data_IF_302484254778
#
_entry.id   IF_302484254778
#
_cell.length_a   1.000
_cell.length_b   1.000
_cell.length_c   1.000
_cell.angle_alpha   90.00
_cell.angle_beta   90.00
_cell.angle_gamma   90.00
#
_symmetry.space_group_name_H-M   'P 1'
#
loop_
_entity.id
_entity.type
_entity.pdbx_description
1 polymer ?
#
# COMPACT_ATOMS: atom_id res chain seq x y z
N UNK A 1 -4.38 18.09 -34.42
CA UNK A 1 -5.91 19.39 -35.28
C UNK A 1 -6.96 19.65 -33.76
N UNK A 2 -8.25 19.23 -33.54
CA UNK A 2 -8.87 19.38 -32.59
C UNK A 2 -8.37 19.51 -31.34
N UNK A 3 -7.69 18.78 -30.68
CA UNK A 3 -7.20 18.54 -30.02
C UNK A 3 -5.98 19.64 -28.92
N UNK A 4 -5.03 20.08 -30.38
CA UNK A 4 -4.25 20.92 -30.08
C UNK A 4 -4.54 22.51 -30.10
N UNK A 5 -5.83 23.05 -30.97
CA UNK A 5 -6.45 23.93 -30.95
C UNK A 5 -7.39 24.29 -29.36
N UNK A 6 -7.86 23.16 -28.94
CA UNK A 6 -8.15 23.50 -27.52
C UNK A 6 -7.34 23.85 -26.47
N UNK A 7 -6.44 23.00 -26.64
CA UNK A 7 -5.20 22.97 -25.60
C UNK A 7 -4.16 24.68 -25.52
N UNK A 8 -4.18 25.35 -26.77
CA UNK A 8 -3.82 26.49 -26.70
C UNK A 8 -4.36 27.89 -26.66
N UNK A 9 -6.51 27.51 -26.75
CA UNK A 9 -7.24 27.99 -26.78
C UNK A 9 -6.88 29.13 -25.60
N UNK A 10 -7.27 30.27 -25.02
CA UNK A 10 -6.82 31.13 -23.93
C UNK A 10 -7.94 31.02 -23.38
N UNK A 11 -7.79 30.72 -21.51
CA UNK A 11 -8.94 30.49 -20.69
C UNK A 11 -9.78 31.60 -21.20
N UNK A 12 -11.51 31.48 -20.45
CA UNK A 12 -11.94 30.58 -19.87
C UNK A 12 -11.77 29.05 -20.95
N UNK A 13 -11.83 27.70 -20.94
CA UNK A 13 -12.71 26.28 -21.46
C UNK A 13 -13.52 26.37 -21.63
N UNK A 14 -14.43 25.74 -22.09
CA UNK A 14 -15.80 25.76 -21.79
C UNK A 14 -16.34 24.69 -21.43
N UNK A 15 -17.47 24.20 -20.85
CA UNK A 15 -17.83 22.90 -20.69
C UNK A 15 -17.41 21.51 -21.27
N UNK A 16 -17.89 22.05 -22.44
CA UNK A 16 -17.51 21.03 -23.85
C UNK A 16 -15.78 21.02 -24.37
N UNK A 17 -15.77 22.08 -24.16
CA UNK A 17 -13.85 21.64 -24.21
C UNK A 17 -13.30 21.19 -22.59
N UNK A 18 -13.19 21.11 -21.98
CA UNK A 18 -12.72 20.66 -20.97
C UNK A 18 -13.33 18.69 -21.31
N UNK A 19 -14.76 18.57 -21.17
CA UNK A 19 -15.53 16.87 -21.76
C UNK A 19 -14.35 16.64 -22.89
N UNK A 20 -14.36 17.08 -23.76
CA UNK A 20 -13.74 16.81 -25.11
C UNK A 20 -12.26 16.40 -24.63
N UNK A 21 -11.21 17.28 -24.05
CA UNK A 21 -9.93 17.38 -23.66
C UNK A 21 -10.00 15.89 -23.00
N UNK A 22 -10.71 15.52 -21.24
CA UNK A 22 -10.43 14.94 -20.47
C UNK A 22 -10.85 13.59 -21.23
N UNK A 23 -11.62 13.23 -22.28
CA UNK A 23 -12.29 12.28 -23.08
C UNK A 23 -11.25 11.33 -23.61
N UNK A 24 -10.47 12.48 -24.75
CA UNK A 24 -9.73 12.20 -25.33
C UNK A 24 -8.04 12.22 -24.96
N UNK A 25 -7.82 12.50 -23.95
CA UNK A 25 -6.24 12.62 -23.53
C UNK A 25 -5.60 11.64 -23.42
N UNK A 26 -6.07 10.20 -22.90
CA UNK A 26 -5.17 9.54 -23.34
C UNK A 26 -4.99 8.73 -24.43
N UNK A 27 -5.86 9.06 -25.47
CA UNK A 27 -5.57 8.75 -26.70
C UNK A 27 -4.85 9.29 -27.94
N UNK A 28 -4.52 10.62 -27.50
CA UNK A 28 -3.71 11.43 -27.75
C UNK A 28 -2.74 11.28 -27.52
N UNK A 29 -2.02 10.96 -26.28
CA UNK A 29 -1.28 10.60 -25.30
C UNK A 29 -0.51 9.17 -25.85
N UNK A 30 -1.26 8.30 -26.09
CA UNK A 30 -1.05 6.91 -26.81
C UNK A 30 -0.51 7.03 -28.66
N UNK A 31 -0.79 7.74 -29.16
CA UNK A 31 -1.14 8.52 -30.13
C UNK A 31 0.97 9.62 -30.54
N UNK A 32 0.80 10.19 -29.38
CA UNK A 32 2.30 11.20 -29.56
C UNK A 32 3.21 10.18 -28.99
N UNK A 33 2.90 8.97 -28.57
CA UNK A 33 4.09 8.04 -27.72
C UNK A 33 4.33 7.22 -28.21
N UNK A 34 3.73 6.20 -29.25
CA UNK A 34 3.88 6.05 -30.79
C UNK A 34 5.12 6.34 -31.17
N UNK A 35 4.90 8.17 -31.35
CA UNK A 35 5.55 8.74 -32.31
C UNK A 35 6.90 9.28 -31.69
N UNK A 36 6.73 10.16 -30.81
CA UNK A 36 7.88 10.44 -29.90
C UNK A 36 7.52 10.77 -28.43
N UNK A 37 8.44 9.64 -27.71
CA UNK A 37 7.49 9.44 -26.16
C UNK A 37 8.12 10.71 -25.40
N UNK A 38 9.03 11.40 -25.68
CA UNK A 38 9.27 12.48 -25.07
C UNK A 38 8.32 13.85 -24.84
N UNK A 39 7.92 14.06 -26.02
CA UNK A 39 6.60 14.82 -26.71
C UNK A 39 5.60 14.51 -26.13
N UNK A 40 5.13 13.26 -26.04
CA UNK A 40 4.04 12.51 -24.84
C UNK A 40 4.19 12.79 -23.40
N UNK A 41 5.27 12.90 -22.97
CA UNK A 41 5.27 13.41 -21.72
C UNK A 41 5.13 14.61 -21.52
N UNK A 42 5.93 15.54 -22.11
CA UNK A 42 5.41 17.27 -22.29
C UNK A 42 4.21 17.10 -22.18
N UNK A 43 3.53 16.67 -23.13
CA UNK A 43 1.52 16.69 -22.93
C UNK A 43 1.34 16.47 -22.35
N UNK A 44 1.65 15.32 -21.26
CA UNK A 44 1.01 15.47 -20.56
C UNK A 44 1.02 16.48 -18.71
N UNK A 45 2.53 16.64 -19.10
CA UNK A 45 2.85 17.80 -17.81
C UNK A 45 2.38 19.03 -18.21
N UNK A 46 1.96 19.64 -19.60
CA UNK A 46 1.01 20.66 -19.66
C UNK A 46 -0.30 20.46 -19.61
N UNK A 47 -1.20 19.61 -19.60
CA UNK A 47 -1.82 18.88 -19.75
C UNK A 47 -2.47 18.85 -17.69
N UNK A 48 -1.71 18.51 -17.45
CA UNK A 48 -2.36 17.96 -16.07
C UNK A 48 -2.12 19.68 -15.04
N UNK A 49 -0.92 20.64 -15.39
CA UNK A 49 -0.58 21.87 -14.82
C UNK A 49 -1.90 22.31 -15.17
N UNK A 50 -2.77 22.64 -16.26
CA UNK A 50 -3.93 23.32 -16.76
C UNK A 50 -4.91 22.71 -16.05
N UNK A 51 -5.21 21.35 -15.70
CA UNK A 51 -6.24 20.75 -15.26
C UNK A 51 -5.86 19.07 -14.64
N UNK A 52 -5.43 20.01 -13.43
CA UNK A 52 -4.57 19.15 -12.24
C UNK A 52 -5.48 18.05 -11.73
N UNK A 53 -6.99 17.95 -11.32
CA UNK A 53 -7.74 17.02 -11.15
C UNK A 53 -7.35 15.86 -11.97
N UNK A 54 -7.41 15.97 -13.45
CA UNK A 54 -6.55 14.77 -14.10
C UNK A 54 -5.32 14.17 -13.56
N UNK A 55 -4.86 15.02 -12.72
CA UNK A 55 -2.94 14.46 -12.21
C UNK A 55 -2.85 12.92 -12.66
N UNK A 56 -4.12 12.18 -12.24
CA UNK A 56 -3.93 10.70 -12.34
C UNK A 56 -3.56 9.84 -13.66
N UNK A 57 -3.68 10.40 -14.64
CA UNK A 57 -3.28 10.45 -15.59
C UNK A 57 -1.48 10.09 -15.95
N UNK A 58 -0.89 11.02 -15.74
CA UNK A 58 0.73 11.48 -15.69
C UNK A 58 0.66 9.92 -14.74
N UNK A 59 0.28 9.57 -13.41
CA UNK A 59 0.28 8.34 -12.85
C UNK A 59 -0.41 6.91 -13.66
N UNK A 60 -0.79 6.89 -14.22
CA UNK A 60 -1.43 5.94 -15.33
C UNK A 60 -0.13 5.60 -16.22
N UNK A 61 0.11 6.63 -16.45
CA UNK A 61 1.38 6.55 -17.58
C UNK A 61 2.78 6.15 -17.12
N UNK A 62 2.49 6.85 -15.91
CA UNK A 62 4.06 6.28 -15.30
C UNK A 62 4.11 4.68 -15.09
N UNK A 63 3.06 4.22 -14.31
CA UNK A 63 2.95 2.93 -14.40
C UNK A 63 3.26 2.01 -15.51
N UNK A 64 2.36 2.30 -16.68
CA UNK A 64 2.78 1.85 -17.84
C UNK A 64 4.22 1.67 -18.26
N UNK A 65 5.00 3.26 -18.32
CA UNK A 65 6.41 3.06 -18.56
C UNK A 65 7.19 2.26 -17.74
N UNK A 66 6.88 2.20 -16.22
CA UNK A 66 7.26 1.41 -15.57
C UNK A 66 7.36 -0.08 -16.28
N UNK A 67 6.42 -0.64 -16.45
CA UNK A 67 6.58 -2.11 -17.00
C UNK A 67 6.82 -2.30 -18.11
N UNK A 68 7.39 -1.37 -18.78
CA UNK A 68 8.09 -0.97 -20.10
C UNK A 68 9.30 -0.79 -19.76
N UNK A 69 10.07 -0.65 -18.79
CA UNK A 69 11.01 -0.40 -18.61
C UNK A 69 11.79 1.05 -18.83
N UNK A 70 10.87 1.25 -18.99
CA UNK A 70 11.28 3.15 -19.61
C UNK A 70 11.65 4.04 -17.92
N UNK A 71 12.22 3.81 -17.21
CA UNK A 71 12.82 4.51 -15.80
C UNK A 71 12.56 5.59 -15.88
N UNK A 72 13.22 6.38 -16.82
CA UNK A 72 12.99 8.08 -16.55
C UNK A 72 11.81 8.48 -17.36
N UNK A 73 11.05 8.14 -17.85
CA UNK A 73 9.56 8.34 -18.49
C UNK A 73 9.00 8.72 -16.78
N UNK A 74 8.97 7.01 -16.19
CA UNK A 74 8.55 6.73 -15.00
C UNK A 74 8.69 7.87 -13.86
N UNK A 75 9.98 8.04 -13.65
CA UNK A 75 10.63 8.92 -12.37
C UNK A 75 10.17 10.08 -12.95
N UNK A 76 9.90 10.81 -13.61
CA UNK A 76 9.20 12.29 -14.68
C UNK A 76 8.06 11.82 -14.13
N UNK A 77 7.53 11.20 -14.84
CA UNK A 77 5.69 11.46 -14.68
C UNK A 77 5.36 11.25 -13.36
N UNK A 78 5.65 10.59 -12.46
CA UNK A 78 5.69 10.20 -10.55
C UNK A 78 5.98 11.51 -10.01
N UNK A 79 7.13 12.44 -10.60
CA UNK A 79 7.16 13.50 -9.84
C UNK A 79 6.28 14.79 -10.33
N UNK A 80 5.69 14.63 -11.35
CA UNK A 80 4.95 15.73 -12.14
C UNK A 80 3.40 15.48 -11.53
N UNK A 81 3.17 14.11 -11.12
CA UNK A 81 2.15 14.01 -10.61
C UNK A 81 1.63 14.23 -8.70
N UNK A 82 3.22 14.26 -8.30
CA UNK A 82 3.58 14.45 -6.81
C UNK A 82 3.35 16.26 -6.48
N UNK A 83 4.08 16.92 -7.80
CA UNK A 83 4.24 17.91 -7.65
C UNK A 83 2.69 18.68 -7.69
N UNK A 84 1.99 18.23 -8.92
CA UNK A 84 0.44 18.83 -8.91
C UNK A 84 -0.25 18.46 -7.66
N UNK A 85 -0.56 17.41 -7.11
CA UNK A 85 -0.97 17.15 -5.70
C UNK A 85 -0.50 17.59 -4.79
N UNK A 86 0.68 18.43 -4.82
CA UNK A 86 0.86 19.16 -3.40
C UNK A 86 0.79 20.60 -3.87
N UNK A 87 0.31 20.82 -4.98
CA UNK A 87 -0.21 22.35 -5.49
C UNK A 87 -1.71 22.19 -4.94
N UNK A 88 -2.52 21.29 -5.51
CA UNK A 88 -3.72 21.03 -5.24
C UNK A 88 -3.88 20.66 -3.82
N UNK A 89 -3.28 20.10 -2.72
CA UNK A 89 -3.76 20.02 -1.40
C UNK A 89 -3.66 21.26 -0.81
N UNK A 90 -2.13 22.25 -1.19
CA UNK A 90 -2.34 23.41 -1.20
C UNK A 90 -3.26 24.57 -1.13
N UNK A 91 -4.06 24.23 -2.53
CA UNK A 91 -5.01 25.40 -2.53
C UNK A 91 -6.35 25.09 -1.45
N UNK A 92 -6.42 23.12 -1.85
CA UNK A 92 -7.52 22.69 -0.85
C UNK A 92 -7.71 23.27 0.28
N UNK A 93 -6.85 23.01 1.03
CA UNK A 93 -6.27 23.10 2.30
C UNK A 93 -6.38 24.96 2.67
N UNK A 94 -6.05 25.93 1.98
CA UNK A 94 -6.63 26.80 2.12
C UNK A 94 -8.01 27.41 1.45
N UNK A 95 -8.37 26.43 1.08
CA UNK A 95 -9.93 26.88 0.49
C UNK A 95 -10.81 26.53 1.57
N UNK A 96 -10.42 25.43 1.89
CA UNK A 96 -11.75 24.48 2.64
C UNK A 96 -11.45 24.34 4.35
N UNK A 97 -9.97 24.24 4.55
CA UNK A 97 -9.55 24.26 5.69
C UNK A 97 -9.90 22.49 6.12
N UNK A 98 -9.69 21.92 5.07
CA UNK A 98 -9.66 20.17 5.26
C UNK A 98 -8.22 19.73 5.42
N UNK A 99 -8.20 18.44 6.57
CA UNK A 99 -6.97 17.27 5.94
C UNK A 99 -7.07 16.84 4.37
N UNK A 100 -5.57 16.62 4.14
CA UNK A 100 -5.36 15.24 2.78
C UNK A 100 -6.63 14.62 3.53
N UNK A 101 -6.80 14.24 2.09
CA UNK A 101 -8.11 12.68 2.03
C UNK A 101 -7.52 11.61 0.97
N UNK A 102 -7.47 10.49 1.72
CA UNK A 102 -6.81 9.32 1.38
C UNK A 102 -7.65 8.68 -0.22
N UNK A 103 -7.05 8.43 -0.49
CA UNK A 103 -7.49 8.40 -2.44
C UNK A 103 -7.73 7.09 -2.57
N UNK A 104 -6.63 6.45 -2.09
CA UNK A 104 -6.31 4.62 -2.69
C UNK A 104 -7.17 3.78 -1.60
N UNK A 105 -8.96 3.83 -1.37
CA UNK A 105 -9.53 3.04 -0.77
C UNK A 105 -9.15 1.88 -0.71
N UNK A 106 -9.14 1.12 -2.22
CA UNK A 106 -9.33 -0.21 -2.62
C UNK A 106 -7.51 -1.07 -1.89
N UNK A 107 -6.65 -0.17 -1.57
CA UNK A 107 -5.63 -0.55 -0.65
C UNK A 107 -5.86 -1.25 0.38
N UNK A 108 -7.26 -1.04 1.54
CA UNK A 108 -7.54 -1.83 2.51
C UNK A 108 -8.24 -2.76 2.59
N UNK A 109 -8.10 -3.49 0.93
CA UNK A 109 -8.62 -4.82 0.73
C UNK A 109 -7.06 -5.67 0.65
N UNK A 110 -5.70 -5.34 0.58
CA UNK A 110 -4.64 -5.91 0.52
C UNK A 110 -3.93 -5.53 2.16
N UNK A 111 -3.95 -6.58 2.78
CA UNK A 111 -2.72 -6.40 3.95
C UNK A 111 -1.63 -5.72 4.01
N UNK A 112 -0.92 -6.03 2.72
CA UNK A 112 0.55 -5.41 2.34
C UNK A 112 0.66 -4.03 2.22
N UNK A 113 -0.59 -3.52 1.28
CA UNK A 113 -0.72 -2.28 1.12
C UNK A 113 -1.02 -1.22 1.71
N UNK A 114 -2.18 -1.49 2.35
CA UNK A 114 -2.71 -0.74 3.54
C UNK A 114 -2.13 -0.37 4.81
N UNK A 115 -1.24 -1.03 4.81
CA UNK A 115 0.12 -1.48 6.21
C UNK A 115 1.30 -0.71 5.48
N UNK A 116 1.87 -0.35 4.05
CA UNK A 116 2.78 0.08 3.65
C UNK A 116 2.28 1.60 3.53
N UNK A 117 1.12 1.89 3.35
CA UNK A 117 0.83 3.50 2.91
C UNK A 117 0.47 4.29 4.62
N UNK A 118 0.32 3.21 5.15
CA UNK A 118 -0.60 3.44 7.09
C UNK A 118 1.21 4.05 7.23
N UNK A 119 2.17 2.96 7.18
CA UNK A 119 3.60 3.39 7.11
C UNK A 119 4.14 4.21 6.85
N UNK A 120 4.23 5.26 5.53
CA UNK A 120 4.03 6.19 4.59
C UNK A 120 3.52 7.61 5.30
N UNK A 121 2.42 7.14 5.57
CA UNK A 121 1.79 8.62 6.39
C UNK A 121 2.54 8.20 7.88
N UNK A 122 2.81 7.57 8.50
CA UNK A 122 3.14 7.70 10.21
C UNK A 122 4.87 8.24 9.88
N UNK A 123 5.44 8.02 8.91
CA UNK A 123 7.10 8.13 8.83
C UNK A 123 6.78 9.78 8.32
N UNK A 124 5.48 9.98 7.59
CA UNK A 124 5.45 11.72 6.58
C UNK A 124 5.23 12.38 8.16
N UNK A 125 4.29 11.97 9.05
CA UNK A 125 3.99 12.71 9.87
C UNK A 125 5.21 13.29 10.72
N UNK A 126 5.89 11.94 10.87
CA UNK A 126 6.85 12.44 11.80
C UNK A 126 8.53 12.98 11.23
N UNK A 127 8.39 13.07 10.33
CA UNK A 127 9.11 14.14 9.36
C UNK A 127 8.92 15.28 9.20
N UNK A 128 7.29 15.66 9.24
CA UNK A 128 6.71 16.99 9.26
C UNK A 128 6.33 16.92 7.87
N UNK A 129 6.42 16.17 7.51
CA UNK A 129 5.93 16.04 5.63
C UNK A 129 4.40 16.15 5.69
N UNK A 130 3.95 15.84 6.27
CA UNK A 130 2.24 15.69 6.82
C UNK A 130 2.11 16.91 8.18
N UNK A 131 1.28 17.33 8.47
CA UNK A 131 0.93 18.34 9.97
C UNK A 131 -0.07 17.61 10.51
N UNK A 132 -1.57 16.90 9.49
CA UNK A 132 -2.32 16.27 10.10
C UNK A 132 -2.35 14.95 9.46
N UNK A 133 -3.28 14.26 10.14
CA UNK A 133 -3.60 12.48 9.48
C UNK A 133 -4.27 12.89 8.25
N UNK A 134 -4.33 12.10 7.35
CA UNK A 134 -5.35 12.30 6.04
C UNK A 134 -6.52 10.87 7.05
N UNK A 135 -7.88 12.03 5.91
CA UNK A 135 -9.32 11.07 6.00
C UNK A 135 -8.57 9.87 5.09
N UNK A 136 -9.40 8.80 5.92
CA UNK A 136 -9.63 7.55 5.10
C UNK A 136 -11.23 7.39 5.42
N UNK A 137 -11.37 6.93 4.35
CA UNK A 137 -13.15 6.87 4.25
C UNK A 137 -13.23 5.34 4.12
N UNK A 138 -14.33 4.59 4.76
CA UNK A 138 -14.34 3.20 5.06
C UNK A 138 -16.33 3.38 4.92
N UNK A 139 -16.17 3.19 3.42
CA UNK A 139 -17.42 2.11 3.22
C UNK A 139 -18.41 1.26 4.10
N UNK A 140 -19.35 1.66 4.66
CA UNK A 140 -19.93 -0.05 5.49
C UNK A 140 -20.55 -0.86 3.95
N UNK A 141 -21.30 -2.17 4.25
CA UNK A 141 -22.17 -2.80 3.40
C UNK A 141 -21.62 -2.66 1.87
N UNK A 142 -20.38 -2.50 1.43
CA UNK A 142 -20.06 -2.75 0.27
C UNK A 142 -18.86 -3.73 0.55
N UNK A 143 -18.69 -5.25 -0.43
CA UNK A 143 -17.91 -5.73 -0.10
C UNK A 143 -16.40 -5.06 -0.69
N UNK A 144 -16.62 -4.96 -1.94
CA UNK A 144 -15.59 -3.86 -2.73
C UNK A 144 -14.55 -2.88 -1.41
N UNK A 145 -15.32 -2.63 -0.66
CA UNK A 145 -14.38 -1.85 0.47
C UNK A 145 -14.35 -2.01 1.99
N UNK A 146 -14.30 -3.84 2.24
CA UNK A 146 -14.32 -4.21 3.41
C UNK A 146 -12.53 -4.21 3.55
N UNK A 147 -12.13 -4.11 4.94
CA UNK A 147 -11.26 -3.89 5.35
C UNK A 147 -10.57 -4.95 5.55
N UNK A 148 -9.87 -5.96 4.86
CA UNK A 148 -8.75 -7.01 4.52
C UNK A 148 -8.74 -7.73 6.09
N UNK A 149 -8.08 -6.81 7.10
CA UNK A 149 -7.91 -7.52 8.46
C UNK A 149 -8.77 -6.33 9.67
N UNK A 150 -9.96 -7.00 10.20
CA UNK A 150 -10.14 -5.65 11.07
C UNK A 150 -9.38 -5.55 12.40
N UNK A 151 -8.46 -6.24 12.29
CA UNK A 151 -7.14 -6.43 13.59
C UNK A 151 -6.60 -5.46 13.54
N UNK A 152 -6.67 -4.57 12.12
CA UNK A 152 -5.85 -3.78 12.19
C UNK A 152 -6.26 -2.35 12.50
N UNK A 153 -7.65 -2.42 12.16
CA UNK A 153 -8.60 -0.96 12.97
C UNK A 153 -7.99 0.44 13.69
N UNK A 154 -7.47 -0.42 15.33
CA UNK A 154 -6.63 0.28 15.97
C UNK A 154 -5.57 0.93 15.81
N UNK A 155 -4.51 0.22 14.57
CA UNK A 155 -2.83 1.05 14.13
C UNK A 155 -3.80 2.09 13.07
N UNK A 156 -4.92 1.81 12.14
CA UNK A 156 -5.22 2.81 11.17
C UNK A 156 -5.74 4.08 11.70
N UNK A 157 -6.60 3.83 12.91
CA UNK A 157 -6.82 5.09 13.70
C UNK A 157 -5.65 6.04 14.00
N UNK A 158 -4.74 5.22 14.41
CA UNK A 158 -3.67 5.81 15.04
C UNK A 158 -2.45 6.77 13.93
N UNK A 159 -3.43 6.11 12.43
CA UNK A 159 -2.82 7.23 11.28
C UNK A 159 -3.55 8.01 10.69
N UNK A 160 -4.92 7.57 10.81
CA UNK A 160 -5.36 8.11 9.85
C UNK A 160 -6.76 8.67 10.61
N UNK A 161 -7.22 9.55 9.95
CA UNK A 161 -8.94 9.96 10.38
C UNK A 161 -9.79 9.38 10.09
N UNK A 162 -10.47 8.21 10.31
CA UNK A 162 -11.45 7.56 9.84
C UNK A 162 -13.18 7.79 9.94
N UNK A 163 -13.60 7.78 8.76
CA UNK A 163 -15.24 7.66 8.46
C UNK A 163 -16.14 6.65 8.29
N UNK A 164 -16.71 6.22 8.57
CA UNK A 164 -17.80 5.06 8.24
C UNK A 164 -19.09 5.49 8.10
N UNK A 165 -19.47 7.42 8.19
CA UNK A 165 -20.51 8.00 8.05
C UNK A 165 -20.85 8.17 6.43
N UNK A 166 -21.91 7.32 5.69
CA UNK A 166 -22.48 7.41 4.27
C UNK A 166 -22.04 9.12 3.81
N UNK A 167 -22.76 9.79 4.17
CA UNK A 167 -22.80 11.45 4.07
C UNK A 167 -21.23 11.93 4.10
N UNK A 168 -20.49 11.50 4.79
CA UNK A 168 -19.21 12.45 5.23
C UNK A 168 -18.49 11.24 3.82
N UNK A 169 -18.67 10.44 3.80
CA UNK A 169 -17.83 9.39 2.51
C UNK A 169 -17.94 9.57 1.57
N UNK A 170 -19.84 10.51 0.88
CA UNK A 170 -20.36 11.09 -0.31
C UNK A 170 -19.02 12.26 -0.02
N UNK A 171 -18.73 13.37 0.82
CA UNK A 171 -18.53 14.26 0.87
C UNK A 171 -16.82 14.21 0.75
N UNK A 172 -16.15 13.38 1.31
CA UNK A 172 -14.76 13.22 1.38
C UNK A 172 -14.32 12.58 -0.06
N UNK A 173 -15.04 11.86 -0.86
CA UNK A 173 -14.99 11.41 -2.00
C UNK A 173 -15.01 12.05 -2.72
N UNK A 174 -15.78 13.47 -3.23
CA UNK A 174 -15.61 14.77 -4.17
C UNK A 174 -14.64 15.44 -3.88
N UNK A 175 -13.88 15.60 -2.17
CA UNK A 175 -12.85 16.58 -1.91
C UNK A 175 -11.73 16.13 -2.65
N UNK A 176 -11.47 14.53 -2.45
CA UNK A 176 -10.35 13.97 -2.73
C UNK A 176 -10.12 14.35 -4.00
N UNK A 177 -10.37 15.40 -5.03
CA UNK A 177 -10.26 15.34 -5.81
C UNK A 177 -9.48 17.09 -5.85
N UNK A 178 -9.54 17.61 -4.65
CA UNK A 178 -9.29 19.02 -4.34
C UNK A 178 -8.16 18.99 -3.41
N UNK A 179 -8.14 17.93 -2.01
CA UNK A 179 -7.53 17.54 -1.22
C UNK A 179 -6.92 16.37 -1.28
N UNK A 180 -6.15 15.64 -2.16
CA UNK A 180 -5.78 14.25 -2.28
C UNK A 180 -4.57 14.31 -1.21
N UNK A 181 -4.48 12.79 -1.05
CA UNK A 181 -3.29 11.89 -0.31
C UNK A 181 -3.34 10.80 -1.01
N UNK A 182 -2.60 10.49 -1.38
CA UNK A 182 -2.55 9.06 -2.66
C UNK A 182 -1.16 8.30 -1.43
N UNK A 183 -1.45 7.14 -1.14
CA UNK A 183 -0.65 6.60 0.02
C UNK A 183 0.27 5.99 -0.51
N UNK A 184 0.70 5.60 -1.79
CA UNK A 184 1.23 4.80 -2.76
C UNK A 184 2.41 5.27 -3.37
N UNK A 185 2.22 7.22 -3.60
CA UNK A 185 3.47 8.13 -3.59
C UNK A 185 3.67 8.70 -2.74
N UNK A 186 4.67 8.89 -2.41
CA UNK A 186 5.96 10.16 -1.56
C UNK A 186 6.89 11.09 -2.48
N UNK A 187 7.16 12.10 -2.23
CA UNK A 187 7.63 12.56 -1.86
C UNK A 187 8.16 13.59 -0.63
N UNK A 188 9.60 13.50 -0.26
CA UNK A 188 10.50 14.08 0.60
C UNK A 188 11.22 15.07 0.20
N UNK A 189 11.49 15.08 -0.79
CA UNK A 189 12.32 16.47 -1.36
C UNK A 189 11.86 16.29 -2.76
N UNK A 190 12.55 17.14 -3.82
CA UNK A 190 12.39 17.42 -5.15
C UNK A 190 13.59 16.13 -5.47
N UNK A 191 14.54 15.84 -5.14
CA UNK A 191 15.13 14.59 -5.54
C UNK A 191 14.78 13.41 -4.71
N UNK A 192 14.49 12.83 -3.51
CA UNK A 192 13.56 12.28 -2.86
C UNK A 192 12.27 11.63 -3.13
N UNK A 193 11.74 10.62 -4.29
CA UNK A 193 10.19 10.94 -3.96
C UNK A 193 9.97 9.40 -4.89
N UNK A 194 8.84 8.86 -4.75
CA UNK A 194 8.63 7.64 -5.45
C UNK A 194 7.75 6.90 -4.80
N UNK A 195 7.30 5.33 -5.23
CA UNK A 195 7.03 4.27 -4.59
C UNK A 195 7.30 4.10 -3.32
N UNK A 196 6.66 3.33 -2.45
CA UNK A 196 6.84 2.75 -0.94
C UNK A 196 8.67 1.86 -1.43
N UNK A 197 8.62 1.39 -2.14
CA UNK A 197 10.44 0.30 -2.15
C UNK A 197 11.05 1.53 -2.70
N UNK A 198 10.88 2.55 -2.96
CA UNK A 198 12.46 3.46 -3.71
C UNK A 198 12.29 4.91 -2.52
N UNK A 199 11.52 5.15 -1.69
CA UNK A 199 11.19 5.99 -0.25
C UNK A 199 11.61 4.99 0.77
N UNK A 200 11.00 4.53 0.78
CA UNK A 200 11.16 3.46 2.58
C UNK A 200 12.40 3.65 3.28
N UNK A 201 13.66 3.00 2.60
CA UNK A 201 15.21 2.98 2.87
C UNK A 201 15.51 4.19 2.97
N UNK A 202 15.15 5.07 2.03
CA UNK A 202 15.36 6.77 2.56
C UNK A 202 15.02 7.56 3.92
N UNK A 203 13.61 6.88 4.02
CA UNK A 203 13.06 7.48 5.07
C UNK A 203 13.42 6.93 6.47
N UNK A 204 13.53 5.32 6.06
CA UNK A 204 14.20 4.87 7.74
C UNK A 204 15.56 5.69 8.08
N UNK A 205 16.37 5.86 7.03
CA UNK A 205 17.73 6.34 7.39
C UNK A 205 17.59 7.92 7.57
N UNK A 206 16.09 8.81 6.91
CA UNK A 206 16.47 10.08 7.81
C UNK A 206 15.67 9.81 9.21
N UNK A 207 14.65 9.15 9.50
CA UNK A 207 14.11 8.84 10.96
C UNK A 207 15.24 8.62 11.90
N UNK A 208 16.25 7.89 11.23
CA UNK A 208 17.44 6.59 12.18
C UNK A 208 18.36 8.24 12.56
N UNK A 209 18.87 8.74 11.56
CA UNK A 209 19.32 10.05 11.72
C UNK A 209 19.16 11.51 12.47
N UNK A 210 18.11 11.39 12.75
CA UNK A 210 17.13 12.65 13.53
C UNK A 210 17.12 11.83 14.93
N UNK A 211 16.94 10.78 15.33
CA UNK A 211 16.81 9.91 16.58
C UNK A 211 15.27 9.83 16.39
N UNK A 212 14.54 9.41 15.78
CA UNK A 212 13.64 8.99 15.37
C UNK A 212 13.48 7.54 14.90
N UNK A 213 12.31 6.87 15.76
CA UNK A 213 11.94 5.39 15.61
C UNK A 213 11.95 5.71 13.96
N UNK A 214 12.23 4.63 12.92
CA UNK A 214 11.94 4.96 11.84
C UNK A 214 10.53 3.54 11.60
N UNK A 215 10.16 2.56 12.45
CA UNK A 215 9.29 1.67 12.02
C UNK A 215 7.85 2.59 12.16
N UNK A 216 6.85 2.36 11.39
CA UNK A 216 5.46 3.09 11.48
C UNK A 216 5.06 2.68 13.53
N UNK A 217 4.81 1.08 13.12
CA UNK A 217 3.83 0.51 14.66
C UNK A 217 4.69 -0.30 15.67
N UNK A 218 3.76 -0.23 16.77
CA UNK A 218 4.01 -0.88 17.94
C UNK A 218 2.99 -2.00 18.36
N UNK A 219 3.59 -2.85 18.35
CA UNK A 219 2.36 -4.36 18.88
C UNK A 219 1.63 -3.79 19.84
N UNK A 220 0.30 -3.38 19.94
CA UNK A 220 -0.66 -3.12 20.33
C UNK A 220 -0.58 -4.38 22.06
N UNK A 221 -1.02 -3.89 23.25
CA UNK A 221 -1.36 -4.70 24.33
C UNK A 221 -2.11 -5.65 23.91
N UNK A 222 -3.53 -4.87 23.58
CA UNK A 222 -4.78 -5.39 23.16
C UNK A 222 -4.80 -6.98 21.77
N UNK A 223 -4.14 -6.41 20.82
CA UNK A 223 -3.23 -7.38 19.76
C UNK A 223 -2.74 -8.52 20.65
N UNK A 224 -2.09 -8.39 21.41
CA UNK A 224 -0.76 -9.13 22.18
C UNK A 224 -2.15 -10.34 23.13
N UNK A 225 -3.30 -9.76 23.72
CA UNK A 225 -3.51 -10.66 24.37
C UNK A 225 -4.63 -11.57 24.15
N UNK A 226 -5.42 -10.82 22.69
CA UNK A 226 -6.12 -11.24 21.58
C UNK A 226 -5.84 -12.67 21.26
N UNK A 227 -4.28 -12.36 20.58
CA UNK A 227 -3.54 -13.44 19.84
C UNK A 227 -3.17 -14.56 20.63
N UNK A 228 -2.51 -14.26 22.23
CA UNK A 228 -1.91 -15.44 23.31
C UNK A 228 -2.59 -15.88 23.50
N UNK A 229 -3.94 -15.49 24.14
CA UNK A 229 -5.28 -17.01 24.31
C UNK A 229 -5.91 -17.39 22.94
N UNK A 230 -5.58 -17.02 21.79
CA UNK A 230 -6.45 -17.92 20.31
C UNK A 230 -4.77 -18.77 20.55
N UNK A 231 -3.99 -18.61 20.46
CA UNK A 231 -2.65 -19.45 20.47
C UNK A 231 -2.54 -21.08 21.18
N UNK A 232 -2.76 -20.35 22.67
CA UNK A 232 -2.30 -21.18 23.98
C UNK A 232 -3.60 -22.05 23.48
N UNK A 233 -4.77 -21.77 23.37
CA UNK A 233 -6.32 -22.70 23.28
C UNK A 233 -5.81 -23.66 21.85
N UNK A 234 -4.75 -23.15 21.05
CA UNK A 234 -4.80 -23.54 20.16
C UNK A 234 -3.47 -24.80 20.10
N UNK A 235 -3.00 -25.07 21.43
CA UNK A 235 -1.76 -25.81 21.50
C UNK A 235 -0.80 -25.19 21.31
N UNK A 236 -0.52 -23.75 21.29
CA UNK A 236 0.65 -23.67 20.65
C UNK A 236 1.87 -22.98 21.87
N UNK A 237 2.75 -23.22 22.40
CA UNK A 237 3.59 -22.44 23.69
C UNK A 237 4.32 -21.70 23.72
N UNK A 238 3.89 -20.55 23.80
CA UNK A 238 4.34 -19.00 24.07
C UNK A 238 5.74 -18.88 24.52
N UNK A 239 5.89 -19.93 25.31
CA UNK A 239 7.75 -19.58 25.31
C UNK A 239 8.93 -20.11 24.72
N UNK A 240 8.37 -20.58 23.75
CA UNK A 240 9.17 -21.06 22.45
C UNK A 240 9.16 -20.24 21.45
N UNK A 241 10.39 -20.07 21.06
CA UNK A 241 10.78 -19.57 19.66
C UNK A 241 9.93 -19.96 18.57
N UNK A 242 9.49 -19.31 17.64
CA UNK A 242 8.66 -19.61 16.43
C UNK A 242 9.38 -18.75 15.19
N UNK A 243 8.97 -19.53 14.17
CA UNK A 243 8.78 -18.96 12.70
C UNK A 243 7.70 -19.24 12.01
N UNK A 244 7.12 -18.04 11.34
CA UNK A 244 5.89 -17.72 10.73
C UNK A 244 6.31 -17.99 9.41
N UNK A 245 5.49 -19.65 8.91
CA UNK A 245 5.13 -19.62 7.60
C UNK A 245 4.33 -19.62 6.42
N UNK A 246 4.77 -18.92 5.35
CA UNK A 246 3.66 -18.30 4.51
C UNK A 246 4.24 -18.87 2.56
N UNK A 247 3.90 -19.97 2.70
CA UNK A 247 4.24 -20.41 1.58
C UNK A 247 3.08 -20.88 0.80
N UNK A 248 2.68 -19.74 -0.13
CA UNK A 248 1.52 -19.60 -1.49
C UNK A 248 1.39 -20.48 -2.40
N UNK A 249 -0.29 -21.26 -2.14
CA UNK A 249 -0.05 -22.24 -3.65
C UNK A 249 -1.42 -21.72 -3.88
N UNK A 250 -1.34 -22.65 -4.86
CA UNK A 250 -2.50 -22.88 -6.18
C UNK A 250 -3.92 -22.56 -5.42
N UNK A 251 -4.67 -21.86 -6.00
CA UNK A 251 -5.96 -21.56 -4.67
C UNK A 251 -6.34 -20.10 -3.79
N UNK A 252 -4.78 -19.73 -3.84
CA UNK A 252 -4.83 -18.11 -3.09
C UNK A 252 -5.07 -17.06 -4.34
N UNK A 253 -4.40 -17.36 -5.69
CA UNK A 253 -4.60 -16.31 -6.86
C UNK A 253 -5.07 -17.18 -7.91
N UNK A 254 -6.04 -16.91 -8.42
CA UNK A 254 -6.20 -18.10 -9.76
C UNK A 254 -5.75 -17.24 -10.97
N UNK A 255 -5.12 -16.18 -11.01
CA UNK A 255 -4.52 -15.18 -12.47
C UNK A 255 -3.01 -15.72 -12.03
N UNK A 256 -3.12 -15.98 -14.03
CA UNK A 256 -1.55 -16.64 -14.24
C UNK A 256 -0.72 -16.00 -14.20
N UNK A 257 -0.91 -14.40 -13.90
CA UNK A 257 -0.03 -13.45 -13.92
C UNK A 257 0.49 -13.49 -12.30
N UNK A 258 0.21 -14.44 -11.35
CA UNK A 258 0.87 -14.55 -9.72
C UNK A 258 1.21 -15.73 -9.94
N UNK A 259 1.09 -17.31 -10.55
CA UNK A 259 1.59 -18.17 -10.67
C UNK A 259 2.99 -18.63 -10.25
N UNK A 260 4.02 -17.85 -10.80
CA UNK A 260 5.35 -17.98 -10.31
C UNK A 260 5.80 -17.64 -8.95
N UNK A 261 4.78 -16.91 -8.08
CA UNK A 261 4.86 -16.85 -6.89
C UNK A 261 4.47 -17.74 -5.57
N UNK A 262 3.80 -19.11 -6.44
CA UNK A 262 3.18 -20.11 -5.70
C UNK A 262 4.04 -21.14 -5.23
N UNK A 263 4.57 -21.96 -4.12
CA UNK A 263 5.70 -22.88 -3.92
C UNK A 263 5.19 -23.54 -3.48
N UNK A 264 5.83 -25.28 -4.03
CA UNK A 264 5.34 -26.50 -3.33
C UNK A 264 5.89 -26.48 -1.89
N UNK A 265 4.90 -27.12 -0.45
CA UNK A 265 5.44 -27.00 0.62
C UNK A 265 6.38 -28.03 0.67
N UNK A 266 6.21 -28.92 0.05
CA UNK A 266 7.25 -30.20 -0.54
C UNK A 266 8.76 -29.80 -0.19
N UNK A 267 8.83 -28.89 -0.96
CA UNK A 267 10.54 -28.09 -1.02
C UNK A 267 10.36 -27.61 0.40
N UNK A 268 9.90 -27.25 1.27
CA UNK A 268 10.40 -26.91 2.23
C UNK A 268 10.37 -28.04 3.55
N UNK A 269 10.22 -29.24 3.43
CA UNK A 269 10.35 -30.16 4.25
C UNK A 269 11.66 -30.29 4.94
N UNK A 270 12.90 -30.17 4.12
CA UNK A 270 14.16 -30.30 5.04
C UNK A 270 14.09 -28.90 5.98
N UNK A 271 14.01 -28.15 5.67
CA UNK A 271 13.79 -26.88 6.12
C UNK A 271 12.70 -26.72 7.55
N UNK A 272 11.75 -27.16 7.85
CA UNK A 272 10.56 -27.67 8.43
C UNK A 272 11.42 -28.32 9.29
N UNK A 273 11.90 -29.96 8.94
CA UNK A 273 12.07 -30.89 10.06
C UNK A 273 13.74 -30.19 10.35
N UNK A 274 14.23 -29.34 10.06
CA UNK A 274 15.42 -28.32 11.42
C UNK A 274 15.44 -27.68 11.88
N UNK A 275 14.09 -27.07 11.34
CA UNK A 275 13.67 -25.89 12.79
C UNK A 275 13.15 -26.68 13.76
N UNK A 276 11.85 -27.66 13.47
CA UNK A 276 11.84 -28.35 14.79
C UNK A 276 12.63 -29.11 15.48
N UNK A 277 13.56 -29.79 15.33
CA UNK A 277 14.83 -30.25 15.47
C UNK A 277 15.78 -29.33 16.17
N UNK A 278 15.56 -28.11 16.13
CA UNK A 278 16.15 -27.06 16.89
C UNK A 278 15.23 -26.55 18.16
N UNK A 279 14.59 -27.31 18.15
CA UNK A 279 13.56 -27.06 19.01
C UNK A 279 12.48 -25.36 19.02
N UNK A 280 12.42 -24.55 17.67
CA UNK A 280 11.23 -23.96 17.09
C UNK A 280 10.20 -24.43 16.80
N UNK A 281 9.35 -23.32 16.75
CA UNK A 281 8.13 -23.85 16.99
C UNK A 281 7.81 -23.30 15.48
N UNK A 282 6.89 -24.20 14.36
CA UNK A 282 6.51 -23.54 13.17
C UNK A 282 5.13 -23.07 13.35
N UNK A 283 4.63 -21.76 12.87
CA UNK A 283 3.21 -21.41 12.76
C UNK A 283 2.86 -21.02 10.79
N UNK A 284 2.47 -22.33 10.74
CA UNK A 284 1.78 -21.43 9.14
C UNK A 284 0.94 -20.81 8.91
N UNK A 285 0.45 -19.86 8.52
CA UNK A 285 -0.27 -18.62 7.80
C UNK A 285 -0.56 -18.99 6.19
N UNK A 286 -2.27 -18.43 6.11
CA UNK A 286 -2.25 -18.45 4.71
C UNK A 286 -3.76 -18.57 4.78
N UNK A 287 -4.27 -18.43 3.42
CA UNK A 287 -5.94 -18.54 2.84
C UNK A 287 -6.19 -20.01 3.50
N UNK A 288 -7.56 -20.14 3.06
CA UNK A 288 -7.82 -21.10 3.84
C UNK A 288 -8.21 -22.87 2.06
N UNK A 289 -8.08 -21.89 1.10
CA UNK A 289 -7.91 -22.82 -0.20
C UNK A 289 -6.10 -23.22 -0.77
N UNK A 290 -5.67 -23.14 0.57
CA UNK A 290 -3.94 -23.51 0.66
C UNK A 290 -4.77 -24.86 1.10
N UNK A 291 -3.18 -26.00 0.30
CA UNK A 291 -3.57 -27.33 0.77
C UNK A 291 -3.03 -27.15 2.46
N UNK A 292 -3.42 -28.29 3.57
CA UNK A 292 -3.34 -28.50 4.91
C UNK A 292 -1.63 -28.95 4.49
N UNK A 293 -0.80 -28.46 5.59
CA UNK A 293 0.21 -29.25 5.73
C UNK A 293 0.43 -30.55 6.67
N UNK A 294 0.83 -31.64 6.15
CA UNK A 294 0.86 -32.56 7.24
C UNK A 294 1.42 -32.19 8.51
N UNK A 295 0.36 -32.73 9.58
CA UNK A 295 0.99 -32.36 10.98
C UNK A 295 2.27 -33.14 11.89
N UNK A 296 2.77 -32.44 12.62
CA UNK A 296 3.70 -32.43 13.21
C UNK A 296 4.12 -31.85 14.26
N UNK A 297 4.70 -32.67 15.70
CA UNK A 297 4.60 -31.85 16.81
C UNK A 297 5.62 -30.40 16.52
N UNK A 298 4.79 -29.42 17.30
CA UNK A 298 5.73 -28.46 16.94
C UNK A 298 5.19 -27.41 15.76
N UNK A 299 4.56 -28.05 14.70
CA UNK A 299 3.99 -27.07 13.95
C UNK A 299 2.62 -27.23 13.68
N UNK A 300 2.27 -25.98 13.98
CA UNK A 300 0.78 -25.59 13.72
C UNK A 300 0.49 -25.11 12.21
N UNK A 301 -1.05 -25.50 11.62
CA UNK A 301 -1.39 -24.60 10.37
C UNK A 301 -2.61 -24.10 10.54
N UNK A 302 -2.41 -22.98 10.90
CA UNK A 302 -3.95 -22.18 10.71
C UNK A 302 -4.41 -21.52 9.26
N UNK A 303 -4.26 -22.23 7.95
CA UNK A 303 -4.43 -22.03 7.20
C UNK A 303 -6.02 -22.43 7.14
N UNK A 304 -6.78 -23.90 7.81
CA UNK A 304 -8.03 -23.91 7.83
C UNK A 304 -8.24 -23.58 9.08
N UNK A 305 -7.78 -23.08 9.63
CA UNK A 305 -8.95 -22.41 11.21
C UNK A 305 -8.53 -20.84 11.10
N UNK A 306 -10.05 -20.48 11.00
CA UNK A 306 -10.41 -18.95 11.77
C UNK A 306 -9.99 -18.77 12.91
N UNK A 307 -9.41 -17.38 12.32
CA UNK A 307 -8.64 -16.59 13.75
C UNK A 307 -8.96 -15.23 13.68
N UNK A 308 -8.78 -14.78 14.73
CA UNK A 308 -8.98 -12.80 15.28
C UNK A 308 -7.79 -12.45 14.21
N UNK A 309 -7.72 -11.65 13.45
CA UNK A 309 -6.86 -10.60 12.69
C UNK A 309 -5.59 -10.29 13.11
N UNK A 310 -5.94 -10.13 14.63
CA UNK A 310 -5.02 -9.78 15.83
C UNK A 310 -3.78 -11.14 15.63
N UNK A 311 -4.22 -12.25 15.86
CA UNK A 311 -3.38 -13.48 15.58
C UNK A 311 -2.17 -13.17 14.47
N UNK A 312 -2.55 -12.83 13.14
CA UNK A 312 -1.61 -12.64 11.85
C UNK A 312 -0.68 -11.46 12.02
N UNK A 313 -1.56 -10.16 12.67
CA UNK A 313 -0.36 -9.35 13.62
C UNK A 313 0.48 -9.43 14.73
N UNK A 314 0.08 -10.42 15.18
CA UNK A 314 1.39 -11.04 16.63
C UNK A 314 2.10 -11.55 15.77
N UNK A 315 1.73 -12.64 15.18
CA UNK A 315 2.89 -14.02 14.28
C UNK A 315 3.67 -12.92 13.84
N UNK A 316 2.83 -11.61 12.87
CA UNK A 316 4.06 -10.90 11.96
C UNK A 316 5.20 -10.18 13.03
N UNK A 317 4.64 -9.93 14.31
CA UNK A 317 5.32 -9.03 15.02
C UNK A 317 6.23 -9.79 16.14
N UNK A 318 6.30 -10.75 16.43
CA UNK A 318 6.74 -11.89 17.76
C UNK A 318 8.24 -12.98 17.24
N UNK A 319 7.77 -13.05 15.86
CA UNK A 319 8.28 -14.57 15.19
C UNK A 319 10.39 -14.20 15.05
N UNK A 320 10.83 -15.06 14.56
CA UNK A 320 12.32 -15.04 14.75
C UNK A 320 12.37 -14.54 13.03
N UNK A 321 12.07 -14.90 11.67
CA UNK A 321 11.57 -14.62 10.90
C UNK A 321 10.66 -15.23 10.14
N UNK A 322 10.69 -14.86 9.03
CA UNK A 322 9.48 -15.73 7.85
C UNK A 322 10.03 -16.43 7.19
N UNK A 323 9.29 -17.65 6.80
CA UNK A 323 10.02 -18.58 5.48
C UNK A 323 8.26 -18.25 4.45
N UNK A 324 8.93 -17.71 3.32
CA UNK A 324 8.26 -17.40 2.59
C UNK A 324 9.11 -17.63 1.11
N UNK A 325 8.39 -17.92 -0.24
CA UNK A 325 8.76 -18.08 -1.44
C UNK A 325 9.37 -16.69 -1.87
N UNK A 326 11.10 -16.42 -2.51
CA UNK A 326 11.68 -15.55 -2.59
C UNK A 326 11.10 -14.34 -3.01
N UNK A 327 9.49 -14.44 -3.72
CA UNK A 327 9.12 -12.89 -4.56
C UNK A 327 7.95 -12.62 -4.17
N UNK A 328 7.27 -12.80 -2.90
CA UNK A 328 6.64 -11.95 -1.93
C UNK A 328 6.81 -11.11 -1.02
N UNK A 329 8.61 -11.09 -0.62
CA UNK A 329 9.33 -9.80 -0.20
C UNK A 329 8.88 -8.56 -0.46
N UNK A 330 7.68 -8.13 -0.64
CA UNK A 330 6.88 -6.72 -1.02
C UNK A 330 5.95 -6.59 0.31
N UNK A 331 4.65 -7.24 -0.09
CA UNK A 331 3.29 -7.40 0.93
C UNK A 331 3.42 -7.96 2.62
N UNK A 332 4.32 -8.95 2.45
CA UNK A 332 4.57 -9.27 3.64
C UNK A 332 5.74 -8.78 4.50
N UNK A 333 7.04 -8.55 3.85
CA UNK A 333 7.72 -7.51 4.09
C UNK A 333 7.37 -6.18 4.28
N UNK A 334 6.58 -5.51 3.72
CA UNK A 334 5.90 -4.64 4.10
C UNK A 334 5.40 -4.46 5.51
N UNK A 335 4.58 -5.65 5.78
CA UNK A 335 4.14 -6.00 6.75
C UNK A 335 4.73 -6.40 8.22
N UNK A 336 6.31 -6.67 7.86
CA UNK A 336 7.27 -7.14 8.81
C UNK A 336 7.93 -5.69 9.07
N UNK A 337 8.65 -5.35 8.29
CA UNK A 337 9.33 -3.96 8.56
C UNK A 337 8.33 -2.31 8.95
N UNK A 338 7.09 -2.48 8.73
CA UNK A 338 6.41 -1.76 9.07
C UNK A 338 5.55 -1.58 10.82
N UNK A 339 4.77 -3.03 10.55
CA UNK A 339 4.26 -3.17 11.61
C UNK A 339 5.31 -4.02 12.73
N UNK A 340 6.06 -4.42 12.76
CA UNK A 340 6.71 -4.79 13.98
C UNK A 340 8.57 -4.78 13.43
N UNK A 341 9.06 -4.41 14.25
CA UNK A 341 10.08 -4.01 15.32
C UNK A 341 11.26 -5.72 14.51
N UNK A 342 12.04 -5.64 14.37
CA UNK A 342 13.09 -6.45 15.03
C UNK A 342 13.85 -6.28 16.54
N UNK A 343 13.14 -7.15 17.44
CA UNK A 343 13.53 -6.42 18.65
C UNK A 343 14.93 -6.95 18.54
N UNK A 344 16.13 -6.08 19.27
CA UNK A 344 17.64 -6.36 19.70
C UNK A 344 17.13 -7.47 21.20
#
# INVERSE_FOLDING_TARGET
MKYEKILHKKQPYSLDDLRFLAANARSEFNRIFTENPVEAVLFIENFIDRFPQQRHLAREIAYLARNDGVASIYKRLTKTFLDVTEKLVTIGRATYNLPPIFENVYSIRSIGEIVAQSAMVRQSMTLGLLDTKPILTLPQGRDSYRLVNMGLLPYLADTFDITSDEKEISYFTKMSEIVPYHGQLIKVTNDIYGGDWEVIPTLYTLLSKIGKRPFAFELLEETTDIATKFLTTNGFDLNKPFVTLHLRSEGYSDSPNYAWRNANVEDYELAIEWLLNQGIQIIRIGHARMPPIKNRRGLIDLTQIQRPGEVDIYLCAKNLFFLEPTVDLIQLHNILEHLCLFPR
#
